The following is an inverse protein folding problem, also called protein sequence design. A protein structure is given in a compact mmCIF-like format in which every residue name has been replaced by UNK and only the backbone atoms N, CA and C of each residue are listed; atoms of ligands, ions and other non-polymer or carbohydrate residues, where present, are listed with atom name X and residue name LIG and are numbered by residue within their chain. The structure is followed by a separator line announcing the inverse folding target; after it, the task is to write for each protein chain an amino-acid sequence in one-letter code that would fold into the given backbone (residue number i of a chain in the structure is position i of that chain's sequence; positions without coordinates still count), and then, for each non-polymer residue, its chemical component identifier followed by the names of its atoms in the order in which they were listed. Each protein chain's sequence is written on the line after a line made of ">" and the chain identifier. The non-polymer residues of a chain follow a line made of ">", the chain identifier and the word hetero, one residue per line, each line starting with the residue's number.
data_IF_471450007489
#
_entry.id   IF_471450007489
#
_cell.length_a   1.000
_cell.length_b   1.000
_cell.length_c   1.000
_cell.angle_alpha   90.00
_cell.angle_beta   90.00
_cell.angle_gamma   90.00
#
_symmetry.space_group_name_H-M   'P 1'
#
loop_
_entity.id
_entity.type
_entity.pdbx_description
1 polymer ?
#
# COMPACT_ATOMS: atom_id res chain seq x y z
N UNK A 1 12.41 -11.21 3.07
CA UNK A 1 10.82 -12.21 2.73
C UNK A 1 10.54 -12.36 1.67
N UNK A 2 11.34 -13.23 0.27
CA UNK A 2 10.43 -12.94 -0.87
C UNK A 2 8.38 -13.04 -0.81
N UNK A 3 7.96 -12.30 -0.61
CA UNK A 3 6.51 -12.69 -0.61
C UNK A 3 5.94 -12.49 -2.36
N UNK A 4 5.33 -13.78 -2.67
CA UNK A 4 4.81 -14.08 -4.25
C UNK A 4 3.22 -13.27 -4.37
N UNK A 5 3.97 -11.88 -5.40
CA UNK A 5 2.26 -11.34 -5.08
C UNK A 5 1.35 -11.60 -5.28
N UNK A 6 1.39 -13.12 -6.09
CA UNK A 6 0.13 -13.86 -6.39
C UNK A 6 -0.60 -14.71 -5.87
N UNK A 7 -0.02 -14.77 -4.65
CA UNK A 7 -0.95 -15.59 -3.34
C UNK A 7 -1.34 -14.87 -2.31
N UNK A 8 -1.76 -13.42 -2.43
CA UNK A 8 -2.12 -12.69 -1.58
C UNK A 8 -3.72 -12.64 -1.01
N UNK A 9 -3.93 -13.31 0.47
CA UNK A 9 -5.32 -13.95 0.08
C UNK A 9 -6.47 -12.49 0.39
N UNK A 10 -6.32 -11.41 0.00
CA UNK A 10 -6.29 -10.31 0.45
C UNK A 10 -6.36 -9.38 -1.04
N UNK A 11 -8.33 -8.39 -1.14
CA UNK A 11 -8.30 -7.74 -1.91
C UNK A 11 -7.87 -5.89 -1.31
N UNK A 12 -6.84 -5.48 -2.23
CA UNK A 12 -6.40 -4.44 -1.53
C UNK A 12 -7.02 -2.99 -2.10
N UNK A 13 -8.24 -3.37 -2.98
CA UNK A 13 -8.76 -2.67 -4.13
C UNK A 13 -7.27 -1.27 -4.86
N UNK A 14 -6.81 -2.13 -5.28
CA UNK A 14 -5.62 -1.03 -5.81
C UNK A 14 -6.16 -0.46 -7.09
N UNK A 15 -6.63 -1.10 -8.33
CA UNK A 15 -7.39 -0.27 -9.15
C UNK A 15 -8.28 1.49 -8.61
N UNK A 16 -9.10 0.99 -7.45
CA UNK A 16 -9.92 1.68 -7.11
C UNK A 16 -9.10 2.47 -6.45
N UNK A 17 -8.12 2.33 -5.29
CA UNK A 17 -7.20 3.24 -4.55
C UNK A 17 -6.12 4.14 -5.52
N UNK A 18 -5.73 3.55 -6.56
CA UNK A 18 -4.90 4.43 -7.58
C UNK A 18 -5.90 5.34 -8.54
N UNK A 19 -6.41 5.40 -8.81
CA UNK A 19 -7.57 5.81 -9.17
C UNK A 19 -8.29 7.35 -8.22
N UNK A 20 -8.34 6.86 -7.24
CA UNK A 20 -8.21 7.85 -5.93
C UNK A 20 -7.32 8.81 -5.56
N UNK A 21 -5.80 8.26 -5.99
CA UNK A 21 -4.40 8.91 -5.95
C UNK A 21 -4.03 9.80 -6.94
N UNK A 22 -4.86 9.72 -7.95
CA UNK A 22 -4.30 10.13 -9.03
C UNK A 22 -4.50 12.30 -8.93
N UNK A 23 -3.07 12.65 -9.01
CA UNK A 23 -2.78 13.99 -8.89
C UNK A 23 -1.88 13.96 -7.41
N UNK A 24 -1.96 12.76 -6.46
CA UNK A 24 -1.23 12.98 -5.22
C UNK A 24 0.12 13.06 -5.49
N UNK A 25 0.93 14.09 -4.95
CA UNK A 25 2.56 13.96 -5.07
C UNK A 25 2.78 13.48 -4.20
N UNK A 26 2.87 13.18 -3.00
CA UNK A 26 3.08 12.21 -1.97
C UNK A 26 2.03 11.15 -1.13
N UNK A 27 1.88 10.01 -0.76
CA UNK A 27 1.34 9.29 0.01
C UNK A 27 1.68 8.80 1.19
N UNK A 28 1.41 8.61 2.33
CA UNK A 28 1.96 7.43 3.39
C UNK A 28 0.53 6.49 3.27
N UNK A 29 1.20 5.66 3.21
CA UNK A 29 0.40 4.08 3.60
C UNK A 29 0.57 3.71 4.40
N UNK A 30 -0.32 3.39 5.35
CA UNK A 30 -0.94 2.46 6.79
C UNK A 30 -1.05 1.52 7.20
N UNK A 31 -0.37 0.24 7.51
CA UNK A 31 -1.07 -1.18 7.26
C UNK A 31 -1.25 -1.95 8.70
N UNK A 32 -2.00 -2.68 8.96
CA UNK A 32 -1.78 -3.22 10.33
C UNK A 32 -0.70 -4.26 9.95
N UNK A 33 0.34 -4.76 10.97
CA UNK A 33 1.43 -5.42 11.28
C UNK A 33 1.44 -6.94 10.76
N UNK A 34 0.02 -7.51 11.02
CA UNK A 34 -0.10 -8.79 9.49
C UNK A 34 -0.10 -8.51 8.12
N UNK A 35 -0.01 -7.29 7.63
CA UNK A 35 -0.46 -6.82 6.22
C UNK A 35 0.88 -6.00 5.77
N UNK A 36 1.63 -5.27 6.43
CA UNK A 36 3.03 -4.61 6.68
C UNK A 36 4.18 -5.51 5.33
N UNK A 37 4.00 -6.98 5.71
CA UNK A 37 4.69 -7.47 4.84
C UNK A 37 4.27 -7.81 3.15
N UNK A 38 2.92 -7.52 2.96
CA UNK A 38 2.60 -6.90 1.51
C UNK A 38 2.98 -5.43 1.14
N UNK A 39 3.73 -4.98 1.78
CA UNK A 39 3.88 -3.12 1.18
C UNK A 39 4.50 -3.15 0.05
N UNK A 40 5.50 -4.30 -0.50
CA UNK A 40 6.09 -4.77 -1.96
C UNK A 40 5.13 -4.64 -2.80
N UNK A 41 4.72 -5.64 -3.10
CA UNK A 41 3.51 -5.91 -3.47
C UNK A 41 2.78 -4.76 -4.05
N UNK A 42 1.79 -4.23 -3.08
CA UNK A 42 1.64 -2.81 -3.08
C UNK A 42 2.35 -1.33 -3.67
N UNK A 43 3.48 -1.61 -3.34
CA UNK A 43 3.84 -0.50 -3.73
C UNK A 43 4.27 -0.57 -5.39
N UNK A 44 4.75 -2.16 -5.57
CA UNK A 44 5.08 -1.95 -7.05
C UNK A 44 4.02 -1.53 -7.86
N UNK A 45 2.26 -2.42 -7.06
CA UNK A 45 1.54 -2.07 -8.12
C UNK A 45 1.10 -0.74 -8.26
N UNK A 46 0.95 0.08 -7.40
CA UNK A 46 0.80 1.38 -7.39
C UNK A 46 1.64 2.39 -8.21
N UNK A 47 2.96 1.94 -7.34
CA UNK A 47 4.08 2.98 -8.61
C UNK A 47 4.02 2.67 -9.80
N UNK A 48 3.53 1.15 -10.53
CA UNK A 48 3.40 1.04 -12.19
C UNK A 48 1.96 1.98 -12.61
N UNK A 49 1.19 2.61 -11.84
CA UNK A 49 0.26 3.45 -12.31
C UNK A 49 0.61 5.00 -12.23
N UNK A 50 1.21 4.83 -10.72
CA UNK A 50 0.82 6.31 -10.11
C UNK A 50 2.78 7.02 -10.78
N UNK A 51 3.09 6.81 -11.80
CA UNK A 51 4.70 7.27 -12.07
C UNK A 51 5.18 8.78 -11.07
N UNK A 52 4.02 9.67 -10.74
CA UNK A 52 4.95 10.99 -10.46
C UNK A 52 4.63 10.98 -9.17
N UNK A 53 4.16 9.57 -8.44
CA UNK A 53 4.10 9.64 -7.07
C UNK A 53 4.72 8.94 -6.52
N UNK A 54 5.10 9.81 -4.98
CA UNK A 54 6.11 9.17 -3.96
C UNK A 54 5.23 8.40 -2.80
N UNK A 55 5.66 7.06 -2.53
CA UNK A 55 4.68 6.00 -2.02
C UNK A 55 5.61 6.14 -0.36
N UNK A 56 5.25 6.07 0.58
CA UNK A 56 5.54 5.98 2.35
C UNK A 56 5.05 4.92 2.56
N UNK A 57 5.84 3.96 3.78
CA UNK A 57 4.94 3.35 4.23
C UNK A 57 5.23 3.68 5.61
N UNK A 58 4.37 3.65 6.37
CA UNK A 58 4.34 3.17 7.84
C UNK A 58 4.75 2.72 8.24
N UNK A 59 5.95 2.46 9.58
CA UNK A 59 6.71 1.91 10.32
C UNK A 59 5.70 1.50 11.75
N UNK A 60 5.28 2.64 12.06
CA UNK A 60 4.59 2.13 13.44
C UNK A 60 3.72 1.06 13.51
N UNK A 61 3.14 0.46 14.65
CA UNK A 61 2.18 -0.43 15.02
C UNK A 61 1.17 0.10 14.47
N UNK A 62 -0.19 -0.64 13.87
CA UNK A 62 -1.10 -0.16 13.64
C UNK A 62 -2.47 -0.92 13.85
N UNK A 63 -3.07 -0.91 15.09
CA UNK A 63 -3.83 -2.15 15.90
C UNK A 63 -5.14 -1.82 14.89
N UNK A 64 -5.79 -1.19 14.49
CA UNK A 64 -7.27 -0.45 14.30
C UNK A 64 -7.21 0.95 13.40
N UNK A 65 -8.47 1.23 12.93
CA UNK A 65 -8.22 2.44 12.45
C UNK A 65 -8.50 3.17 13.44
N UNK A 66 -8.66 3.33 15.11
CA UNK A 66 -8.47 4.41 16.01
C UNK A 66 -6.88 4.82 15.89
N UNK A 67 -6.13 4.26 15.10
CA UNK A 67 -4.48 4.76 15.30
C UNK A 67 -4.06 5.04 14.18
N UNK A 68 -3.82 6.32 13.76
CA UNK A 68 -3.80 6.76 12.36
C UNK A 68 -2.26 7.53 12.56
#
# INVERSE_FOLDING_TARGET
>A
MNINCKEIPYDFELERVSNELKGAKRVIVQLPDGLKKYAECIQKSLSEVLADTEIYFSMEGSFGACDL
#
